data_IF_773337518704
#
_entry.id   IF_773337518704
#
_cell.length_a   1.000
_cell.length_b   1.000
_cell.length_c   1.000
_cell.angle_alpha   90.00
_cell.angle_beta   90.00
_cell.angle_gamma   90.00
#
_symmetry.space_group_name_H-M   'P 1'
#
loop_
_entity.id
_entity.type
_entity.pdbx_description
1 polymer ?
#
# COMPACT_ATOMS: atom_id res chain seq x y z
N UNK A 1 4.21 4.81 -16.21
CA UNK A 1 2.61 5.41 -15.46
C UNK A 1 3.63 7.17 -15.13
N UNK A 2 3.24 8.09 -14.56
CA UNK A 2 3.27 9.59 -14.33
C UNK A 2 3.51 9.41 -12.67
N UNK A 3 4.69 9.40 -11.99
CA UNK A 3 4.37 9.81 -10.52
C UNK A 3 4.99 11.37 -10.65
N UNK A 4 4.37 12.16 -9.30
CA UNK A 4 4.90 13.28 -9.38
C UNK A 4 4.99 13.60 -7.55
N UNK A 5 5.40 14.88 -7.02
CA UNK A 5 5.41 15.21 -5.79
C UNK A 5 7.14 14.93 -5.51
N UNK A 6 7.59 16.02 -4.62
CA UNK A 6 9.07 16.00 -4.44
C UNK A 6 9.56 14.98 -3.82
N UNK A 7 9.29 14.34 -3.06
CA UNK A 7 10.00 13.45 -1.94
C UNK A 7 9.87 12.00 -3.10
N UNK A 8 8.74 11.67 -3.91
CA UNK A 8 8.55 10.75 -4.38
C UNK A 8 9.14 10.45 -5.84
N UNK A 9 9.28 11.57 -6.13
CA UNK A 9 10.72 12.01 -7.35
C UNK A 9 11.92 11.86 -7.06
N UNK A 10 12.50 12.46 -5.97
CA UNK A 10 13.29 12.36 -5.23
C UNK A 10 14.02 11.06 -4.87
N UNK A 11 13.29 10.09 -4.09
CA UNK A 11 13.25 8.67 -4.07
C UNK A 11 13.72 8.18 -5.28
N UNK A 12 12.91 8.30 -6.22
CA UNK A 12 12.94 7.40 -7.26
C UNK A 12 14.14 7.44 -8.43
N UNK A 13 14.25 9.31 -8.17
CA UNK A 13 15.98 9.23 -9.24
C UNK A 13 16.93 8.84 -8.50
N UNK A 14 16.39 8.56 -7.16
CA UNK A 14 17.97 7.89 -6.69
C UNK A 14 17.93 6.92 -6.25
N UNK A 15 16.88 5.48 -6.02
CA UNK A 15 16.92 4.28 -5.77
C UNK A 15 16.77 3.40 -7.27
N UNK A 16 15.81 4.07 -8.18
CA UNK A 16 15.05 2.88 -9.25
C UNK A 16 15.35 4.27 -10.74
N UNK A 17 16.87 4.43 -10.92
CA UNK A 17 16.76 5.01 -12.29
C UNK A 17 16.67 4.77 -13.56
N UNK A 18 16.96 3.51 -13.19
CA UNK A 18 16.38 2.58 -14.35
C UNK A 18 15.10 2.74 -14.93
N UNK A 19 13.75 2.89 -14.23
CA UNK A 19 12.75 2.81 -14.21
C UNK A 19 12.46 4.14 -15.17
N UNK A 20 13.13 5.21 -14.74
CA UNK A 20 12.67 6.26 -15.46
C UNK A 20 13.35 6.60 -16.91
N UNK A 21 11.67 6.63 -17.59
CA UNK A 21 11.46 7.23 -19.25
C UNK A 21 12.07 8.28 -19.55
N UNK A 22 11.59 9.52 -18.74
CA UNK A 22 11.57 10.70 -18.71
C UNK A 22 11.12 11.78 -17.62
N UNK A 23 12.16 13.10 -17.57
CA UNK A 23 11.66 13.49 -16.53
C UNK A 23 11.43 15.04 -16.97
N UNK A 24 10.29 15.40 -15.97
CA UNK A 24 9.45 16.74 -16.21
C UNK A 24 9.48 17.56 -15.69
N UNK A 25 9.80 18.93 -15.57
CA UNK A 25 10.34 19.74 -14.69
C UNK A 25 9.15 21.26 -14.94
N UNK A 26 8.25 21.26 -13.81
CA UNK A 26 7.76 22.98 -14.08
C UNK A 26 8.42 23.68 -13.25
N UNK A 27 9.42 23.97 -12.90
CA UNK A 27 10.25 24.95 -11.98
C UNK A 27 11.65 24.68 -11.88
N UNK A 28 12.48 25.31 -11.92
CA UNK A 28 13.93 25.32 -11.23
C UNK A 28 14.35 24.63 -9.98
N UNK A 29 15.57 24.46 -10.17
CA UNK A 29 15.90 23.56 -9.06
C UNK A 29 17.57 24.22 -8.85
N UNK A 30 17.78 23.65 -7.92
CA UNK A 30 19.15 24.00 -7.31
C UNK A 30 20.30 23.16 -8.15
N UNK A 31 22.01 23.67 -8.44
CA UNK A 31 22.52 22.89 -9.21
C UNK A 31 22.86 21.76 -8.62
N UNK A 32 22.70 21.29 -7.40
CA UNK A 32 22.88 19.86 -6.57
C UNK A 32 21.64 18.92 -7.22
N UNK A 33 20.54 19.45 -7.29
CA UNK A 33 19.59 18.56 -7.46
C UNK A 33 19.75 18.17 -9.21
N UNK A 34 19.69 19.41 -9.68
CA UNK A 34 19.60 19.10 -11.20
C UNK A 34 20.80 18.03 -11.92
N UNK A 35 22.01 18.20 -10.92
CA UNK A 35 22.73 17.26 -11.33
C UNK A 35 22.83 15.66 -11.36
N UNK A 36 21.69 15.67 -10.06
CA UNK A 36 21.34 14.27 -9.61
C UNK A 36 20.41 13.99 -10.84
N UNK A 37 19.35 14.66 -11.07
CA UNK A 37 18.43 14.48 -12.16
C UNK A 37 19.45 14.22 -13.93
N UNK A 38 20.45 14.94 -14.25
CA UNK A 38 21.21 15.02 -15.10
C UNK A 38 21.98 12.87 -15.09
N UNK A 39 21.89 13.08 -14.20
CA UNK A 39 22.78 11.43 -13.69
C UNK A 39 21.91 10.41 -13.37
N UNK A 40 20.36 10.68 -13.66
CA UNK A 40 19.24 9.45 -14.11
C UNK A 40 19.34 9.23 -15.92
N UNK A 41 20.17 10.05 -16.28
CA UNK A 41 20.11 9.46 -17.84
C UNK A 41 19.05 9.33 -18.69
N UNK A 42 17.89 9.90 -17.98
CA UNK A 42 16.62 9.96 -18.82
C UNK A 42 16.74 11.71 -19.73
N UNK A 43 15.86 11.65 -20.39
CA UNK A 43 15.09 12.85 -21.20
C UNK A 43 14.48 13.73 -20.36
N UNK A 44 15.30 14.33 -20.14
CA UNK A 44 14.81 15.82 -19.13
C UNK A 44 13.57 17.52 -20.67
N UNK A 45 12.56 17.07 -19.99
CA UNK A 45 11.41 18.16 -20.62
C UNK A 45 11.47 19.00 -19.55
N UNK A 46 11.53 19.97 -19.87
CA UNK A 46 10.54 21.75 -19.04
C UNK A 46 9.41 21.49 -19.89
N UNK A 47 8.91 21.73 -18.73
CA UNK A 47 7.27 22.14 -19.17
C UNK A 47 6.60 23.42 -17.96
N UNK A 48 5.06 24.20 -18.51
CA UNK A 48 4.79 24.83 -17.79
C UNK A 48 4.07 24.74 -16.85
N UNK A 49 3.53 25.19 -16.29
CA UNK A 49 2.56 24.38 -14.67
C UNK A 49 1.31 24.03 -15.44
N UNK A 50 0.90 24.35 -16.44
CA UNK A 50 -0.74 23.96 -16.55
C UNK A 50 -0.35 22.25 -17.26
N UNK A 51 0.97 22.85 -18.09
CA UNK A 51 0.91 21.02 -18.87
C UNK A 51 1.52 20.24 -17.82
N UNK A 52 2.18 20.54 -16.80
CA UNK A 52 2.76 19.71 -15.37
C UNK A 52 1.41 19.41 -14.52
N UNK A 53 0.16 20.31 -14.43
CA UNK A 53 -0.81 19.67 -13.48
C UNK A 53 -2.00 19.07 -14.22
N UNK A 54 -1.52 19.27 -15.85
CA UNK A 54 -2.52 18.15 -17.07
C UNK A 54 -1.89 16.36 -16.59
N UNK A 55 -0.70 16.74 -16.29
CA UNK A 55 0.18 15.25 -15.91
C UNK A 55 0.12 14.71 -14.80
N UNK A 56 -0.34 15.58 -14.02
CA UNK A 56 -0.22 15.44 -12.48
C UNK A 56 -2.46 15.10 -11.92
N UNK A 57 -2.67 14.96 -13.41
CA UNK A 57 -3.94 15.31 -13.10
C UNK A 57 -4.93 15.86 -11.91
N UNK A 58 -4.22 17.05 -11.89
CA UNK A 58 -4.89 18.10 -10.96
C UNK A 58 -3.98 17.93 -9.13
N UNK A 59 -2.84 17.02 -8.97
CA UNK A 59 -2.19 16.46 -8.15
C UNK A 59 -1.52 17.53 -7.59
N UNK A 60 -0.65 17.57 -6.52
CA UNK A 60 0.29 18.60 -6.06
C UNK A 60 1.64 18.03 -6.38
N UNK A 61 2.30 18.63 -7.90
CA UNK A 61 3.29 18.17 -8.00
C UNK A 61 4.23 18.60 -7.70
N UNK A 62 4.47 19.91 -7.21
CA UNK A 62 5.65 20.86 -6.72
C UNK A 62 6.54 21.07 -7.67
N UNK A 63 6.37 21.00 -8.69
CA UNK A 63 7.47 21.10 -9.67
C UNK A 63 8.32 20.12 -10.35
N UNK A 64 8.35 18.80 -9.70
CA UNK A 64 8.83 17.56 -10.25
C UNK A 64 7.70 16.50 -10.63
N UNK A 65 8.08 15.96 -12.06
CA UNK A 65 7.08 14.97 -12.21
C UNK A 65 8.19 14.14 -13.19
N UNK A 66 7.71 12.90 -13.13
CA UNK A 66 8.43 11.83 -14.06
C UNK A 66 7.56 10.16 -14.68
N UNK A 67 7.77 10.06 -15.83
CA UNK A 67 7.21 9.21 -16.43
C UNK A 67 8.07 7.99 -16.15
N UNK A 68 7.84 7.20 -15.69
CA UNK A 68 8.19 5.84 -15.34
C UNK A 68 7.53 4.54 -15.49
N UNK A 69 8.15 3.13 -15.51
CA UNK A 69 7.48 1.89 -16.02
C UNK A 69 6.45 1.93 -15.05
N UNK A 70 5.87 1.12 -15.58
CA UNK A 70 4.32 1.13 -14.89
C UNK A 70 4.99 -0.33 -13.73
N UNK A 71 4.27 -0.30 -12.97
CA UNK A 71 4.56 -0.88 -11.25
C UNK A 71 3.82 -2.58 -11.68
N UNK A 72 5.16 -3.43 -11.16
CA UNK A 72 5.04 -4.95 -11.72
C UNK A 72 4.27 -4.94 -10.45
N UNK A 73 3.20 -5.84 -9.85
CA UNK A 73 3.31 -6.79 -8.59
C UNK A 73 3.30 -7.85 -8.98
N UNK A 74 3.22 -8.45 -7.42
CA UNK A 74 4.17 -9.82 -7.52
C UNK A 74 3.20 -10.77 -7.50
N UNK A 75 3.48 -11.82 -7.94
CA UNK A 75 2.35 -12.98 -7.93
C UNK A 75 1.99 -13.61 -6.86
N UNK A 76 0.88 -14.13 -6.59
CA UNK A 76 0.28 -14.69 -5.18
C UNK A 76 1.24 -15.85 -4.75
N UNK A 77 1.64 -16.37 -5.50
CA UNK A 77 2.43 -17.98 -4.92
C UNK A 77 3.91 -17.20 -4.08
N UNK A 78 4.82 -15.74 -4.99
CA UNK A 78 5.93 -15.11 -3.92
C UNK A 78 5.01 -14.73 -2.25
N UNK A 79 4.01 -14.21 -2.46
CA UNK A 79 3.43 -13.63 -1.32
C UNK A 79 2.93 -15.05 -0.22
N UNK A 80 2.53 -15.98 -0.77
CA UNK A 80 1.99 -17.03 0.01
C UNK A 80 3.87 -17.94 0.94
N UNK A 81 4.72 -17.02 0.29
CA UNK A 81 6.05 -17.76 1.53
C UNK A 81 6.47 -16.52 1.88
N UNK A 82 5.53 -15.74 2.35
CA UNK A 82 5.39 -14.88 3.61
C UNK A 82 4.80 -15.62 4.97
N UNK A 83 5.12 -15.36 6.03
CA UNK A 83 4.43 -15.26 7.05
C UNK A 83 3.53 -14.74 7.79
N UNK A 84 3.34 -13.20 7.44
CA UNK A 84 2.66 -12.30 7.51
C UNK A 84 1.97 -11.57 6.48
N UNK A 85 1.03 -11.42 6.17
CA UNK A 85 0.46 -10.66 4.80
C UNK A 85 -0.90 -9.73 5.41
N UNK A 86 -0.80 -8.63 4.84
CA UNK A 86 -2.32 -7.90 4.92
C UNK A 86 -2.92 -8.38 3.48
N UNK A 87 -4.29 -8.38 4.05
CA UNK A 87 -5.21 -8.74 3.08
C UNK A 87 -6.58 -7.44 2.66
N UNK A 88 -6.18 -6.57 1.67
CA UNK A 88 -7.10 -5.27 1.83
C UNK A 88 -8.13 -5.21 1.16
N UNK A 89 -9.22 -5.29 1.82
CA UNK A 89 -10.82 -6.72 1.19
C UNK A 89 -12.04 -4.81 0.77
N UNK A 90 -11.81 -4.87 0.00
CA UNK A 90 -13.17 -3.64 -0.63
C UNK A 90 -12.81 -2.04 -0.37
N UNK A 91 -11.27 -2.32 -0.28
CA UNK A 91 -10.82 -0.93 -0.09
C UNK A 91 -10.36 -0.26 -1.24
N UNK A 92 -10.98 1.03 -1.57
CA UNK A 92 -10.54 2.00 -2.46
C UNK A 92 -9.95 3.39 -2.29
N UNK A 93 -10.20 3.89 -1.57
CA UNK A 93 -9.22 5.03 -0.99
C UNK A 93 -7.54 4.91 -1.24
N UNK A 94 -6.60 5.47 -2.21
CA UNK A 94 -5.42 5.19 -2.40
C UNK A 94 -4.53 5.72 -1.14
N UNK A 95 -5.12 6.92 -0.44
CA UNK A 95 -4.25 7.32 1.01
C UNK A 95 -4.61 6.57 1.89
N UNK A 96 -5.19 5.80 2.33
CA UNK A 96 -5.41 4.33 3.07
C UNK A 96 -4.74 3.50 2.84
N UNK A 97 -4.54 2.91 1.75
CA UNK A 97 -3.88 1.90 1.12
C UNK A 97 -2.64 2.15 0.73
N UNK A 98 -1.92 3.40 0.53
CA UNK A 98 -0.76 4.37 0.88
C UNK A 98 -0.08 3.85 2.01
N UNK A 99 -0.90 3.98 3.30
CA UNK A 99 -0.66 4.40 4.56
C UNK A 99 -0.27 3.17 5.15
N UNK A 100 -1.26 2.04 4.64
CA UNK A 100 -1.27 0.51 5.01
C UNK A 100 0.06 0.39 4.69
N UNK A 101 0.43 0.43 3.04
CA UNK A 101 1.69 -0.20 2.96
C UNK A 101 2.93 -0.07 3.03
N UNK A 102 2.98 1.42 3.67
CA UNK A 102 4.15 2.39 4.06
C UNK A 102 4.40 1.56 5.88
N UNK A 103 3.30 1.17 6.18
CA UNK A 103 3.14 0.90 7.92
C UNK A 103 3.63 -1.07 7.69
N UNK A 104 2.91 -1.85 6.82
CA UNK A 104 3.44 -2.85 6.40
C UNK A 104 5.00 -2.96 6.13
N UNK A 105 5.29 -2.61 5.23
CA UNK A 105 6.65 -2.34 5.16
C UNK A 105 7.62 -1.95 6.19
N UNK A 106 7.52 -1.21 6.94
CA UNK A 106 8.18 -0.67 7.99
C UNK A 106 8.40 -0.90 9.17
N UNK A 107 6.68 -1.97 9.07
CA UNK A 107 7.04 -3.05 10.35
C UNK A 107 7.39 -4.29 10.14
N UNK A 108 7.42 -4.97 9.11
CA UNK A 108 8.20 -6.16 8.72
C UNK A 108 7.03 -7.01 8.20
N UNK A 109 5.75 -6.86 7.84
CA UNK A 109 4.72 -7.50 6.98
C UNK A 109 5.55 -8.05 5.64
N UNK A 110 4.86 -9.02 5.90
CA UNK A 110 5.93 -10.09 4.37
C UNK A 110 5.31 -9.32 2.67
N UNK A 111 4.06 -9.05 3.40
CA UNK A 111 3.39 -8.92 1.89
C UNK A 111 1.37 -8.34 2.28
N UNK A 112 1.17 -7.47 0.97
CA UNK A 112 0.05 -6.54 1.26
C UNK A 112 -0.85 -7.32 -0.40
N UNK A 113 -1.49 -7.92 0.22
CA UNK A 113 -2.66 -8.15 -0.90
C UNK A 113 -4.23 -7.10 -1.17
N UNK A 114 -3.97 -6.98 -2.39
CA UNK A 114 -5.26 -5.57 -2.54
C UNK A 114 -6.51 -6.45 -3.51
N UNK A 115 -7.51 -6.66 -2.67
CA UNK A 115 -8.43 -7.63 -3.41
C UNK A 115 -9.46 -5.92 -4.49
N UNK A 116 -9.15 -6.19 -5.60
CA UNK A 116 -10.09 -5.20 -6.29
C UNK A 116 -9.31 -5.66 -8.24
N UNK A 117 -10.58 -5.47 -8.71
CA UNK A 117 -9.70 -5.51 -10.87
C UNK A 117 -8.57 -4.11 -10.65
N UNK A 118 -8.27 -3.25 -10.11
CA UNK A 118 -7.32 -2.03 -10.61
C UNK A 118 -7.05 -1.30 -9.34
N UNK A 119 -6.12 -1.03 -9.34
CA UNK A 119 -5.11 0.16 -8.65
C UNK A 119 -4.54 1.45 -8.91
N UNK A 120 -4.94 2.34 -8.44
CA UNK A 120 -4.27 3.55 -8.91
C UNK A 120 -2.76 3.79 -8.47
N UNK A 121 -1.82 2.78 -8.69
CA UNK A 121 -0.66 2.64 -8.01
C UNK A 121 0.37 4.14 -8.03
N UNK A 122 0.11 4.69 -8.51
CA UNK A 122 0.73 6.44 -8.62
C UNK A 122 0.13 6.78 -6.98
N UNK A 123 -0.82 7.15 -7.07
CA UNK A 123 -1.24 7.51 -5.89
C UNK A 123 -1.24 6.66 -4.48
N UNK A 124 -0.99 5.19 -4.83
CA UNK A 124 -0.30 4.48 -3.51
C UNK A 124 1.33 4.32 -3.46
N UNK A 125 1.40 5.01 -4.62
CA UNK A 125 3.21 5.47 -4.50
C UNK A 125 3.33 6.67 -3.67
N UNK A 126 2.61 7.37 -4.11
CA UNK A 126 2.68 8.53 -2.90
C UNK A 126 2.11 8.61 -1.93
N UNK A 127 1.04 7.96 -1.53
CA UNK A 127 0.76 7.95 -0.12
C UNK A 127 1.68 7.04 0.73
N UNK A 128 2.37 6.51 -0.29
CA UNK A 128 3.61 5.31 0.91
C UNK A 128 4.40 6.26 1.07
N UNK A 129 4.84 7.35 0.78
CA UNK A 129 6.12 8.00 0.29
C UNK A 129 7.39 7.28 -0.50
N UNK A 130 6.68 6.63 -1.62
CA UNK A 130 7.80 5.35 -2.23
C UNK A 130 7.34 3.99 -1.43
N UNK A 131 6.99 3.49 -0.44
CA UNK A 131 7.62 2.31 -0.09
C UNK A 131 6.71 1.55 -0.19
N UNK A 132 5.74 1.27 -1.12
CA UNK A 132 4.99 0.84 -2.39
C UNK A 132 6.59 0.39 -3.22
N UNK A 133 6.92 0.38 -3.42
CA UNK A 133 8.39 0.57 -4.77
C UNK A 133 8.82 -1.05 -4.19
N UNK A 134 9.35 -1.01 -2.30
CA UNK A 134 10.18 -1.48 -1.91
C UNK A 134 9.32 -2.93 -0.94
N UNK A 135 7.85 -2.64 -1.06
CA UNK A 135 7.04 -3.89 -0.61
C UNK A 135 6.39 -4.72 -1.38
N UNK A 136 6.41 -6.31 -1.02
CA UNK A 136 5.39 -6.91 -1.75
C UNK A 136 3.93 -6.86 -2.08
N UNK A 137 3.30 -6.46 -2.93
CA UNK A 137 2.23 -5.84 -3.01
C UNK A 137 1.88 -7.14 -3.90
N UNK A 138 0.54 -7.67 -4.20
CA UNK A 138 -0.35 -8.54 -4.96
C UNK A 138 -1.69 -7.90 -5.39
N UNK A 139 -2.20 -8.01 -6.40
CA UNK A 139 -3.42 -7.48 -6.38
C UNK A 139 -4.46 -9.12 -7.15
N UNK A 140 -5.43 -9.03 -6.41
CA UNK A 140 -6.10 -9.95 -6.73
C UNK A 140 -7.80 -9.83 -7.09
N UNK A 141 -8.89 -10.31 -8.25
CA UNK A 141 -9.76 -10.03 -8.20
C UNK A 141 -10.95 -11.03 -7.39
N UNK A 142 -10.43 -12.30 -7.11
CA UNK A 142 -11.26 -12.81 -6.12
C UNK A 142 -10.61 -13.17 -4.94
N UNK A 143 -11.16 -12.09 -4.29
CA UNK A 143 -10.60 -12.67 -2.57
C UNK A 143 -11.22 -13.85 -1.88
N UNK A 144 -11.91 -14.63 -2.20
CA UNK A 144 -12.98 -15.42 -1.15
C UNK A 144 -11.87 -16.73 -1.75
N UNK A 145 -11.73 -16.80 -3.34
CA UNK A 145 -10.55 -17.82 -3.49
C UNK A 145 -9.05 -17.81 -3.19
N UNK A 146 -8.95 -16.20 -2.72
CA UNK A 146 -7.72 -16.29 -2.15
C UNK A 146 -7.51 -17.00 -0.83
N UNK A 147 -8.96 -16.81 0.56
CA UNK A 147 -8.65 -17.06 1.58
C UNK A 147 -8.65 -18.49 1.72
N UNK A 148 -9.22 -19.44 0.62
CA UNK A 148 -9.18 -20.71 0.66
C UNK A 148 -7.58 -21.60 0.34
N UNK A 149 -7.00 -20.78 -0.67
CA UNK A 149 -5.85 -20.74 -1.22
C UNK A 149 -4.41 -20.78 -0.16
N UNK A 150 -5.20 -19.52 0.93
CA UNK A 150 -4.02 -19.14 1.56
C UNK A 150 -3.87 -20.13 3.03
N UNK A 151 -5.59 -20.61 3.23
CA UNK A 151 -5.49 -21.77 4.75
C UNK A 151 -5.31 -23.29 3.63
N UNK A 152 -5.03 -23.28 2.69
CA UNK A 152 -4.48 -24.77 2.24
C UNK A 152 -2.88 -24.82 2.52
N UNK A 153 -2.81 -23.40 2.42
CA UNK A 153 -0.70 -23.18 2.97
C UNK A 153 -0.39 -22.92 3.97
N UNK A 154 -1.50 -23.30 4.73
CA UNK A 154 -1.26 -23.23 6.36
C UNK A 154 -1.31 -21.68 7.18
N UNK A 155 -1.84 -20.83 6.31
CA UNK A 155 -2.44 -19.42 6.58
C UNK A 155 -3.57 -19.74 7.88
N UNK A 156 -3.45 -18.74 9.18
CA UNK A 156 -4.39 -18.41 9.96
C UNK A 156 -5.07 -17.29 9.26
N UNK A 157 -6.22 -17.45 8.96
CA UNK A 157 -7.04 -16.26 8.35
C UNK A 157 -7.80 -15.11 10.04
N UNK A 158 -7.43 -14.01 10.14
CA UNK A 158 -8.23 -13.34 11.42
C UNK A 158 -8.76 -11.77 10.40
N UNK A 159 -9.71 -11.96 10.76
CA UNK A 159 -10.71 -10.32 9.76
C UNK A 159 -10.92 -9.68 11.23
N UNK A 160 -10.40 -8.55 10.74
CA UNK A 160 -10.17 -7.29 11.60
C UNK A 160 -11.76 -6.71 11.28
N UNK A 161 -13.06 -6.70 12.73
CA UNK A 161 -14.09 -5.68 12.43
C UNK A 161 -14.10 -5.69 14.17
N UNK A 162 -15.12 -4.55 14.44
CA UNK A 162 -15.77 -3.89 15.43
C UNK A 162 -16.27 -5.15 16.12
N UNK A 163 -16.33 -5.65 17.71
CA UNK A 163 -16.76 -6.53 18.28
C UNK A 163 -15.88 -7.96 18.20
N UNK A 164 -15.17 -7.83 17.66
CA UNK A 164 -14.40 -8.95 17.42
C UNK A 164 -13.64 -9.14 18.75
N UNK A 165 -12.94 -10.43 18.75
CA UNK A 165 -11.89 -10.91 20.52
C UNK A 165 -10.68 -9.70 20.34
N UNK A 166 -10.30 -8.76 21.70
CA UNK A 166 -9.62 -7.98 21.61
C UNK A 166 -8.08 -8.56 21.31
N UNK A 167 -7.15 -7.90 20.37
CA UNK A 167 -6.31 -8.25 19.64
C UNK A 167 -4.67 -8.51 20.84
N UNK A 168 -4.99 -7.70 21.81
CA UNK A 168 -4.34 -8.15 23.26
C UNK A 168 -4.73 -9.32 23.79
N UNK A 169 -5.78 -10.18 23.38
CA UNK A 169 -6.09 -11.49 24.18
C UNK A 169 -5.98 -12.85 23.04
N UNK A 170 -5.50 -12.04 22.04
CA UNK A 170 -5.04 -13.53 20.52
C UNK A 170 -3.77 -13.51 20.97
N UNK A 171 -3.79 -15.21 20.39
CA UNK A 171 -2.19 -15.89 20.55
C UNK A 171 -2.19 -15.78 18.68
N UNK A 172 -1.60 -14.85 18.26
CA UNK A 172 -1.74 -15.04 16.43
C UNK A 172 -0.73 -16.46 16.52
N UNK A 173 -0.73 -16.71 15.44
CA UNK A 173 -0.40 -18.31 14.67
C UNK A 173 0.97 -17.81 13.55
N UNK A 174 1.95 -18.82 13.34
CA UNK A 174 3.04 -18.64 12.85
C UNK A 174 2.87 -18.16 11.36
N UNK A 175 1.09 -18.77 10.51
CA UNK A 175 0.98 -17.55 9.30
C UNK A 175 0.25 -17.00 9.63
N UNK A 176 0.07 -15.77 9.44
CA UNK A 176 -0.93 -14.82 9.45
C UNK A 176 -0.81 -14.24 8.24
N UNK A 177 -2.55 -14.49 7.75
CA UNK A 177 -3.28 -13.29 7.06
C UNK A 177 -4.09 -12.43 7.79
N UNK A 178 -4.27 -11.21 7.88
CA UNK A 178 -5.13 -10.67 8.51
C UNK A 178 -5.93 -9.52 7.34
N UNK A 179 -7.03 -9.93 6.79
CA UNK A 179 -8.05 -8.89 6.65
C UNK A 179 -8.55 -7.50 6.89
N UNK A 180 -8.24 -6.38 6.13
CA UNK A 180 -9.13 -5.37 6.74
C UNK A 180 -9.81 -4.94 5.51
N UNK A 181 -11.09 -4.51 6.25
CA UNK A 181 -12.26 -4.67 5.40
C UNK A 181 -12.35 -2.69 5.12
N UNK A 182 -13.05 -2.21 4.00
CA UNK A 182 -14.04 -0.83 3.77
C UNK A 182 -14.15 -0.22 5.36
N UNK A 183 -13.91 1.04 4.90
CA UNK A 183 -14.20 2.27 6.25
C UNK A 183 -15.59 2.13 6.38
N UNK A 184 -16.69 2.07 5.20
CA UNK A 184 -18.19 2.32 5.38
C UNK A 184 -18.84 0.51 6.40
N UNK A 185 -18.48 -0.11 4.82
CA UNK A 185 -19.30 -1.22 5.00
C UNK A 185 -18.72 -2.79 6.10
N UNK A 186 -17.09 -1.68 6.51
CA UNK A 186 -16.58 -3.37 6.81
C UNK A 186 -16.01 -4.42 6.15
N UNK A 187 -15.74 -6.12 6.59
CA UNK A 187 -15.97 -7.00 6.22
C UNK A 187 -17.14 -7.68 5.85
N UNK A 188 -16.96 -8.01 4.15
CA UNK A 188 -18.33 -8.76 4.15
C UNK A 188 -19.01 -9.95 4.40
N UNK A 189 -20.35 -10.61 4.87
CA UNK A 189 -20.32 -11.74 5.94
C UNK A 189 -19.86 -12.92 5.85
N UNK A 190 -19.39 -13.08 4.07
CA UNK A 190 -18.59 -14.40 3.45
C UNK A 190 -17.38 -14.41 3.39
N UNK A 191 -17.14 -12.87 3.80
CA UNK A 191 -15.61 -12.62 4.27
C UNK A 191 -15.36 -13.29 5.75
N UNK A 192 -15.94 -13.04 6.75
CA UNK A 192 -15.78 -13.13 8.15
C UNK A 192 -16.33 -14.75 8.36
N UNK A 193 -17.25 -15.17 7.72
CA UNK A 193 -17.19 -16.86 7.80
C UNK A 193 -16.73 -17.48 7.30
N UNK A 194 -15.43 -16.94 6.37
CA UNK A 194 -14.57 -17.69 5.75
C UNK A 194 -12.67 -17.73 6.35
N UNK A 195 -13.25 -16.81 7.51
CA UNK A 195 -12.45 -16.36 8.45
C UNK A 195 -11.95 -17.20 9.50
N UNK A 196 -11.22 -17.79 10.17
CA UNK A 196 -10.65 -18.83 11.76
C UNK A 196 -11.31 -17.42 12.94
N UNK A 197 -10.35 -16.68 12.68
CA UNK A 197 -11.07 -15.67 14.18
C UNK A 197 -11.19 -14.54 13.61
N UNK A 198 -11.96 -13.71 14.43
CA UNK A 198 -12.45 -11.92 14.38
C UNK A 198 -11.94 -11.65 15.10
N UNK A 199 -10.74 -10.79 15.04
CA UNK A 199 -10.20 -9.79 16.37
C UNK A 199 -10.30 -7.97 15.88
N UNK A 200 -10.81 -7.50 16.81
CA UNK A 200 -10.76 -5.94 17.20
C UNK A 200 -9.53 -4.80 18.11
N UNK A 201 -9.77 -4.45 18.09
CA UNK A 201 -9.31 -3.29 19.12
C UNK A 201 -10.78 -2.58 19.65
N UNK A 202 -10.73 -2.87 21.16
CA UNK A 202 -11.35 -2.49 22.38
C UNK A 202 -11.27 -0.85 22.20
N UNK A 203 -12.14 -0.39 22.01
CA UNK A 203 -12.96 1.36 21.47
C UNK A 203 -12.71 1.63 23.72
N UNK A 204 -12.54 3.25 23.69
CA UNK A 204 -12.97 3.18 24.99
C UNK A 204 -14.17 4.65 24.29
N UNK A 205 -14.48 5.09 25.63
CA UNK A 205 -15.68 6.42 25.06
C UNK A 205 -16.78 6.06 23.96
N UNK A 206 -17.07 5.11 24.05
CA UNK A 206 -18.43 4.69 23.26
C UNK A 206 -18.20 5.13 21.42
N UNK A 207 -16.84 5.19 21.45
CA UNK A 207 -16.73 5.33 19.89
C UNK A 207 -16.60 3.91 18.72
N UNK A 208 -17.19 3.99 17.63
CA UNK A 208 -17.76 3.13 17.30
C UNK A 208 -16.19 2.17 16.32
N UNK A 209 -15.73 2.97 15.75
CA UNK A 209 -14.28 2.50 14.92
C UNK A 209 -13.18 3.56 14.10
N UNK A 210 -11.98 3.13 14.53
CA UNK A 210 -10.68 3.89 13.97
C UNK A 210 -10.43 3.86 12.12
N UNK A 211 -10.16 4.82 11.72
CA UNK A 211 -9.52 4.99 10.60
C UNK A 211 -8.82 3.88 10.21
N UNK A 212 -9.16 2.83 8.88
CA UNK A 212 -8.73 1.44 8.35
C UNK A 212 -6.95 1.48 8.38
N UNK A 213 -6.28 2.57 8.45
CA UNK A 213 -4.86 2.53 8.42
C UNK A 213 -4.54 2.92 10.00
N UNK A 214 -4.91 3.26 10.93
CA UNK A 214 -4.38 3.52 11.71
C UNK A 214 -5.03 2.00 12.74
N UNK A 215 -6.17 1.39 12.62
CA UNK A 215 -6.45 0.03 12.97
C UNK A 215 -5.65 -0.92 12.55
N UNK A 216 -5.33 -1.09 11.48
CA UNK A 216 -3.77 -1.70 10.52
C UNK A 216 -2.38 -1.89 11.40
N UNK A 217 -2.23 -0.39 11.91
CA UNK A 217 -1.05 -0.36 12.18
C UNK A 217 -1.27 -1.00 14.06
N UNK A 218 -1.92 -0.22 14.63
CA UNK A 218 -2.06 -1.21 15.84
C UNK A 218 -2.02 -3.01 15.99
N UNK A 219 -2.65 -3.48 15.07
CA UNK A 219 -2.90 -5.21 14.41
C UNK A 219 -1.60 -5.06 14.42
N UNK A 220 -1.00 -4.70 13.54
CA UNK A 220 -0.05 -5.20 12.80
C UNK A 220 1.29 -5.17 13.78
N UNK A 221 1.69 -3.61 14.19
CA UNK A 221 2.33 -4.27 15.88
C UNK A 221 2.27 -5.24 16.61
N UNK A 222 0.86 -5.39 17.14
CA UNK A 222 0.79 -6.34 17.71
C UNK A 222 1.24 -7.93 17.65
N UNK A 223 0.47 -8.12 16.05
CA UNK A 223 0.92 -9.54 15.12
C UNK A 223 2.52 -9.47 15.39
N UNK A 224 3.29 -8.70 15.44
CA UNK A 224 4.42 -8.74 14.67
C UNK A 224 5.25 -8.41 16.17
N UNK A 225 4.97 -8.30 17.27
CA UNK A 225 5.91 -8.26 18.78
C UNK A 225 5.23 -8.88 19.47
N UNK A 226 4.33 -9.92 19.16
CA UNK A 226 3.72 -10.74 19.75
C UNK A 226 4.72 -11.40 21.15
#
# INVERSE_FOLDING_TARGET
>A
MIIYGKQLFLHIIKNYKKSVKTVYLAKECDKALFSQIVGVGAPIKRVDNQKAQALARGGNHQGFLAEIEEFEFKGIDEIKKQNFIAILYGLSDVGNIGAIVRTAHALGCGGVVVVAKNLAMEGVLRASSAAAYEANIALVEDGLSLLNELKQVGFKIYAAASGGKNAHEVKFGQKVALVMGSEGEGLHKKVLAKSDEIVGIKMKNDWDSLNVSAAFAILCDRIINE
#
